data_IF_071515810201
#
_entry.id   IF_071515810201
#
_cell.length_a   1.000
_cell.length_b   1.000
_cell.length_c   1.000
_cell.angle_alpha   90.00
_cell.angle_beta   90.00
_cell.angle_gamma   90.00
#
_symmetry.space_group_name_H-M   'P 1'
#
loop_
_entity.id
_entity.type
_entity.pdbx_description
1 polymer ?
#
# COMPACT_ATOMS: atom_id res chain seq x y z
N UNK A 1 42.98 -77.93 -1.04
CA UNK A 1 42.92 -76.74 -1.26
C UNK A 1 42.67 -75.44 -1.26
N UNK A 2 43.02 -74.78 -1.68
CA UNK A 2 43.17 -72.93 -1.51
C UNK A 2 43.38 -72.30 -2.95
N UNK A 3 41.54 -72.16 -3.02
CA UNK A 3 41.67 -71.05 -3.95
C UNK A 3 42.06 -69.62 -3.79
N UNK A 4 43.19 -68.80 -4.05
CA UNK A 4 43.59 -67.17 -4.25
C UNK A 4 42.44 -66.53 -4.93
N UNK A 5 41.81 -65.76 -4.11
CA UNK A 5 40.85 -64.88 -4.84
C UNK A 5 41.67 -63.24 -6.02
N UNK A 6 40.75 -63.54 -6.78
CA UNK A 6 41.14 -62.52 -8.14
C UNK A 6 40.98 -61.32 -7.67
N UNK A 7 42.27 -60.20 -7.89
CA UNK A 7 41.93 -58.89 -7.52
C UNK A 7 41.08 -58.22 -8.59
N UNK A 8 40.47 -58.31 -9.62
CA UNK A 8 40.54 -57.68 -10.74
C UNK A 8 39.14 -57.27 -10.57
N UNK A 9 38.08 -57.96 -9.72
CA UNK A 9 36.72 -57.74 -9.59
C UNK A 9 36.98 -56.63 -8.51
N UNK A 10 37.27 -56.05 -7.11
CA UNK A 10 37.65 -54.99 -6.87
C UNK A 10 37.84 -53.51 -7.06
N UNK A 11 38.28 -53.87 -7.88
CA UNK A 11 38.43 -52.04 -9.00
C UNK A 11 37.51 -52.03 -9.49
N UNK A 12 36.59 -52.72 -10.32
CA UNK A 12 35.64 -52.17 -11.15
C UNK A 12 34.28 -51.58 -10.42
N UNK A 13 34.21 -52.46 -9.20
CA UNK A 13 32.75 -51.91 -8.17
C UNK A 13 32.66 -50.30 -8.28
N UNK A 14 33.97 -50.00 -7.79
CA UNK A 14 34.41 -48.80 -7.28
C UNK A 14 34.17 -47.63 -8.16
N UNK A 15 34.33 -47.34 -9.55
CA UNK A 15 34.18 -47.10 -10.63
C UNK A 15 32.52 -46.77 -10.92
N UNK A 16 32.45 -47.94 -11.12
CA UNK A 16 30.44 -47.39 -11.34
C UNK A 16 29.53 -46.71 -10.27
N UNK A 17 29.93 -46.64 -8.86
CA UNK A 17 29.62 -46.13 -7.90
C UNK A 17 29.94 -44.86 -7.84
N UNK A 18 31.14 -44.36 -7.93
CA UNK A 18 31.31 -42.88 -7.91
C UNK A 18 30.72 -41.93 -9.10
N UNK A 19 30.44 -43.20 -10.68
CA UNK A 19 29.76 -42.20 -11.70
C UNK A 19 28.14 -41.95 -11.01
N UNK A 20 27.49 -42.70 -10.60
CA UNK A 20 26.04 -42.90 -10.19
C UNK A 20 25.70 -41.57 -8.99
N UNK A 21 26.82 -41.33 -8.42
CA UNK A 21 27.02 -40.27 -7.41
C UNK A 21 26.71 -39.17 -8.16
N UNK A 22 28.28 -38.83 -8.92
CA UNK A 22 28.03 -37.74 -9.91
C UNK A 22 27.02 -37.70 -10.49
N UNK A 23 26.39 -38.41 -10.60
CA UNK A 23 25.20 -38.21 -12.07
C UNK A 23 24.31 -37.26 -11.01
N UNK A 24 23.91 -38.34 -9.68
CA UNK A 24 22.99 -37.79 -9.19
C UNK A 24 22.97 -36.65 -8.76
N UNK A 25 24.32 -36.13 -8.67
CA UNK A 25 24.42 -34.58 -7.82
C UNK A 25 24.05 -33.57 -8.88
N UNK A 26 24.64 -34.29 -10.29
CA UNK A 26 23.98 -32.78 -11.15
C UNK A 26 22.53 -32.86 -11.81
N UNK A 27 22.08 -33.95 -11.70
CA UNK A 27 20.64 -33.59 -11.57
C UNK A 27 19.31 -32.67 -10.91
N UNK A 28 20.34 -33.36 -9.75
CA UNK A 28 19.62 -32.23 -8.17
C UNK A 28 20.36 -30.85 -8.24
N UNK A 29 21.34 -30.37 -8.55
CA UNK A 29 21.50 -29.30 -9.02
C UNK A 29 20.72 -28.26 -10.42
N UNK A 30 20.54 -28.87 -11.43
CA UNK A 30 19.61 -28.72 -12.45
C UNK A 30 18.44 -28.77 -12.00
N UNK A 31 17.48 -29.29 -11.19
CA UNK A 31 16.39 -29.39 -10.98
C UNK A 31 16.05 -27.65 -9.69
N UNK A 32 17.28 -27.69 -8.74
CA UNK A 32 17.22 -26.56 -7.86
C UNK A 32 17.86 -25.17 -8.46
N UNK A 33 18.52 -25.29 -9.84
CA UNK A 33 18.55 -23.99 -10.42
C UNK A 33 17.24 -23.83 -11.21
N UNK A 34 16.72 -24.37 -11.71
CA UNK A 34 15.47 -24.37 -12.67
C UNK A 34 14.13 -23.89 -12.07
N UNK A 35 14.28 -23.55 -10.67
CA UNK A 35 13.29 -23.33 -9.47
C UNK A 35 13.73 -21.89 -9.38
N UNK A 36 14.67 -21.37 -9.33
CA UNK A 36 15.16 -20.21 -8.48
C UNK A 36 14.61 -19.42 -9.87
N UNK A 37 14.56 -19.51 -11.45
CA UNK A 37 14.41 -18.53 -12.85
C UNK A 37 12.80 -18.55 -12.89
N UNK A 38 11.82 -19.06 -12.45
CA UNK A 38 10.77 -18.43 -11.89
C UNK A 38 10.44 -16.91 -11.97
N UNK A 39 9.85 -16.16 -12.79
CA UNK A 39 10.11 -14.63 -12.79
C UNK A 39 8.74 -14.71 -11.85
N UNK A 40 9.48 -13.87 -10.54
CA UNK A 40 8.68 -13.69 -10.03
C UNK A 40 7.79 -12.68 -10.62
N UNK A 41 6.05 -12.85 -10.70
CA UNK A 41 5.23 -12.54 -11.31
C UNK A 41 4.89 -11.39 -10.48
N UNK A 42 5.41 -9.85 -10.11
CA UNK A 42 4.82 -9.20 -9.33
C UNK A 42 3.56 -9.08 -9.45
N UNK A 43 2.61 -9.19 -8.50
CA UNK A 43 1.52 -9.31 -8.77
C UNK A 43 0.73 -7.88 -9.17
N UNK A 44 -0.16 -7.46 -9.69
CA UNK A 44 -0.51 -6.39 -10.42
C UNK A 44 -0.56 -5.01 -9.64
N UNK A 45 0.19 -3.98 -9.17
CA UNK A 45 -0.53 -3.28 -8.29
C UNK A 45 -1.67 -3.26 -8.30
N UNK A 46 -2.70 -3.35 -7.93
CA UNK A 46 -3.68 -3.10 -7.71
C UNK A 46 -4.39 -1.49 -7.26
N UNK A 47 -3.96 -0.43 -8.02
CA UNK A 47 -4.29 0.59 -7.83
C UNK A 47 -5.70 0.92 -7.24
N UNK A 48 -5.77 1.22 -5.85
CA UNK A 48 -7.32 1.55 -5.31
C UNK A 48 -8.12 2.16 -6.30
N UNK A 49 -9.50 1.83 -6.29
CA UNK A 49 -10.22 2.31 -7.21
C UNK A 49 -10.90 3.27 -6.42
N UNK A 50 -10.95 3.56 -5.29
CA UNK A 50 -11.39 4.26 -4.45
C UNK A 50 -10.91 4.47 -3.24
N UNK A 51 -10.35 5.69 -2.73
CA UNK A 51 -9.49 6.03 -1.30
C UNK A 51 -10.92 6.67 -0.17
N UNK A 52 -10.82 6.10 1.07
CA UNK A 52 -11.27 7.15 1.97
C UNK A 52 -11.46 8.16 2.37
N UNK A 53 -12.02 9.17 2.09
CA UNK A 53 -11.62 10.62 2.54
C UNK A 53 -12.41 10.97 3.57
N UNK A 54 -11.68 11.82 4.80
CA UNK A 54 -12.41 12.47 5.78
C UNK A 54 -11.78 13.65 5.90
N UNK A 55 -13.20 14.64 6.17
CA UNK A 55 -12.89 15.97 6.37
C UNK A 55 -13.38 16.10 7.96
N UNK A 56 -12.16 16.82 8.78
CA UNK A 56 -12.50 17.11 9.90
C UNK A 56 -12.35 18.85 10.27
N UNK A 57 -13.03 19.15 11.21
CA UNK A 57 -12.77 20.56 11.72
C UNK A 57 -13.21 20.76 12.86
N UNK A 58 -12.16 21.59 13.37
CA UNK A 58 -11.97 21.10 14.93
C UNK A 58 -11.88 23.27 14.94
N UNK A 59 -12.64 23.62 16.41
CA UNK A 59 -13.05 25.09 16.69
C UNK A 59 -15.10 25.35 17.03
N UNK A 60 -15.05 26.19 17.38
CA UNK A 60 -16.13 26.45 17.82
C UNK A 60 -16.84 28.29 17.50
N UNK A 61 -18.19 28.60 17.47
CA UNK A 61 -18.19 29.90 17.08
C UNK A 61 -17.92 29.89 15.00
N UNK A 62 -17.79 28.22 14.62
CA UNK A 62 -17.72 28.45 13.12
C UNK A 62 -19.60 28.99 12.45
N UNK A 63 -19.18 29.69 11.53
CA UNK A 63 -20.49 30.34 10.65
C UNK A 63 -20.78 29.17 9.60
N UNK A 64 -19.62 29.47 8.58
CA UNK A 64 -20.43 28.72 7.67
C UNK A 64 -18.79 27.35 7.28
N UNK A 65 -19.27 26.53 6.42
CA UNK A 65 -18.16 25.35 6.00
C UNK A 65 -18.87 25.49 4.60
N UNK A 66 -18.04 25.24 3.99
CA UNK A 66 -17.70 25.20 2.34
C UNK A 66 -16.93 23.41 2.08
N UNK A 67 -17.67 22.52 1.55
CA UNK A 67 -16.52 21.39 1.26
C UNK A 67 -17.32 20.66 0.01
N UNK A 68 -16.69 20.08 -0.81
CA UNK A 68 -17.23 19.12 -1.83
C UNK A 68 -17.55 17.68 -1.28
N UNK A 69 -18.76 17.35 -1.90
CA UNK A 69 -19.38 15.77 -1.27
C UNK A 69 -19.00 15.04 -1.80
N UNK A 70 -19.19 13.42 -1.65
CA UNK A 70 -19.26 12.54 -2.23
C UNK A 70 -19.89 12.40 -3.86
N UNK A 71 -21.00 12.84 -4.45
CA UNK A 71 -21.12 13.26 -5.46
C UNK A 71 -20.39 14.21 -6.52
N UNK A 72 -19.45 14.98 -5.40
CA UNK A 72 -18.83 16.07 -6.16
C UNK A 72 -19.08 17.14 -6.04
N UNK A 73 -20.60 18.15 -6.05
CA UNK A 73 -21.04 19.12 -5.40
C UNK A 73 -20.28 19.95 -4.76
N UNK A 74 -20.11 21.30 -4.47
CA UNK A 74 -19.83 21.71 -3.58
C UNK A 74 -20.95 21.84 -2.61
N UNK A 75 -20.80 21.90 -1.54
CA UNK A 75 -21.82 22.00 -0.41
C UNK A 75 -21.67 23.71 0.40
N UNK A 76 -22.53 24.22 0.89
CA UNK A 76 -22.32 24.97 2.08
C UNK A 76 -23.31 25.09 3.01
N UNK A 77 -23.02 24.98 3.95
CA UNK A 77 -23.67 24.66 5.35
C UNK A 77 -23.22 25.50 6.27
N UNK A 78 -24.28 26.08 7.53
CA UNK A 78 -24.42 26.65 8.89
C UNK A 78 -24.02 25.51 9.47
N UNK A 79 -22.61 25.34 10.05
CA UNK A 79 -22.34 24.15 11.03
C UNK A 79 -21.01 24.85 11.83
N UNK A 80 -21.59 24.17 13.46
CA UNK A 80 -20.75 25.09 14.56
C UNK A 80 -20.07 23.37 14.41
N UNK A 81 -18.56 23.35 15.24
CA UNK A 81 -17.29 22.17 15.22
C UNK A 81 -17.44 22.00 16.70
N UNK A 82 -17.16 20.40 16.71
CA UNK A 82 -16.09 19.91 15.95
C UNK A 82 -17.21 19.16 15.24
N UNK A 83 -16.57 18.93 13.68
CA UNK A 83 -17.60 17.94 12.93
C UNK A 83 -16.74 17.09 11.72
N UNK A 84 -17.04 16.27 11.44
CA UNK A 84 -16.34 15.08 10.63
C UNK A 84 -17.32 14.68 9.09
N UNK A 85 -16.89 14.45 8.51
CA UNK A 85 -17.68 13.83 7.05
C UNK A 85 -17.01 13.30 6.03
N UNK A 86 -17.27 12.01 5.72
CA UNK A 86 -16.25 10.83 5.18
C UNK A 86 -17.37 10.37 4.29
N UNK A 87 -16.50 9.88 3.48
CA UNK A 87 -16.97 9.30 1.89
C UNK A 87 -15.85 8.67 1.23
N UNK A 88 -15.99 7.94 0.07
CA UNK A 88 -15.26 7.55 -0.90
C UNK A 88 -15.05 8.05 -2.53
N UNK A 89 -13.92 8.43 -2.71
CA UNK A 89 -13.58 8.97 -3.88
C UNK A 89 -12.76 8.15 -5.06
N UNK A 90 -12.67 8.42 -6.05
CA UNK A 90 -12.07 8.06 -7.30
C UNK A 90 -10.65 8.87 -7.37
N UNK A 91 -9.63 7.95 -7.48
CA UNK A 91 -8.08 8.88 -7.79
C UNK A 91 -8.32 10.28 -8.13
N UNK A 92 -7.38 11.16 -8.61
CA UNK A 92 -7.83 12.40 -9.40
C UNK A 92 -8.75 13.64 -8.75
N UNK A 93 -9.54 12.64 -7.80
CA UNK A 93 -10.49 14.19 -7.51
C UNK A 93 -9.90 15.27 -6.35
N UNK A 94 -9.83 16.18 -6.74
CA UNK A 94 -9.74 17.58 -5.87
C UNK A 94 -10.80 17.36 -4.92
N UNK A 95 -10.13 17.61 -3.76
CA UNK A 95 -10.68 18.04 -2.12
C UNK A 95 -10.46 19.84 -1.77
N UNK A 96 -11.93 20.01 -1.45
CA UNK A 96 -11.69 21.44 -0.77
C UNK A 96 -12.94 21.14 0.52
N UNK A 97 -12.10 22.06 1.27
CA UNK A 97 -12.30 22.09 2.52
C UNK A 97 -12.34 23.54 3.26
N UNK A 98 -13.49 24.39 2.94
CA UNK A 98 -13.39 26.32 3.22
C UNK A 98 -14.17 25.96 5.01
N UNK A 99 -13.75 27.11 5.65
CA UNK A 99 -14.03 27.30 7.08
C UNK A 99 -14.17 28.82 7.50
N UNK A 100 -15.52 29.55 7.40
CA UNK A 100 -15.56 30.57 7.56
C UNK A 100 -16.28 31.31 9.45
N UNK A 101 -14.87 31.66 10.19
CA UNK A 101 -15.77 31.64 11.44
C UNK A 101 -15.78 33.01 12.23
N UNK A 102 -16.54 33.25 13.06
CA UNK A 102 -16.36 34.74 13.56
C UNK A 102 -15.13 35.08 13.86
N UNK A 103 -14.62 36.42 13.72
CA UNK A 103 -13.44 37.10 13.89
C UNK A 103 -12.85 36.62 15.06
N UNK A 104 -11.66 36.45 14.86
CA UNK A 104 -10.87 36.24 16.32
C UNK A 104 -11.25 34.48 16.51
N UNK A 105 -12.16 34.22 15.93
CA UNK A 105 -12.43 32.32 16.80
C UNK A 105 -11.26 31.51 15.94
N UNK A 106 -10.45 30.94 16.51
CA UNK A 106 -9.55 29.90 15.72
C UNK A 106 -10.33 28.91 15.28
N UNK A 107 -9.76 28.52 14.22
CA UNK A 107 -10.43 27.26 13.61
C UNK A 107 -9.75 26.20 12.94
N UNK A 108 -10.01 24.87 12.58
CA UNK A 108 -8.71 24.12 12.16
C UNK A 108 -9.57 23.10 11.02
N UNK A 109 -8.78 23.29 10.00
CA UNK A 109 -9.47 21.96 9.02
C UNK A 109 -8.50 20.68 8.91
N UNK A 110 -9.01 19.88 8.55
CA UNK A 110 -7.92 18.46 8.32
C UNK A 110 -8.76 18.09 7.15
N UNK A 111 -7.68 17.10 6.17
CA UNK A 111 -8.28 16.25 4.89
C UNK A 111 -7.42 14.97 5.29
N UNK A 112 -7.84 13.77 5.76
CA UNK A 112 -7.10 12.37 5.56
C UNK A 112 -7.43 11.73 4.53
N UNK A 113 -6.62 10.90 3.99
CA UNK A 113 -7.29 10.12 2.90
C UNK A 113 -6.83 8.40 3.29
N UNK A 114 -7.48 7.69 3.33
CA UNK A 114 -6.79 6.00 3.90
C UNK A 114 -6.23 5.92 5.07
N UNK A 115 -6.83 7.12 5.70
CA UNK A 115 -6.21 7.79 7.33
C UNK A 115 -4.83 8.17 7.59
N UNK A 116 -4.53 8.77 6.50
CA UNK A 116 -3.22 9.56 6.58
C UNK A 116 -3.82 11.25 5.95
N UNK A 117 -3.34 11.98 7.20
CA UNK A 117 -3.48 13.08 6.93
C UNK A 117 -2.67 13.73 5.58
N UNK A 118 -3.38 14.47 4.93
CA UNK A 118 -2.74 15.18 3.15
C UNK A 118 -2.50 16.53 3.62
N UNK A 119 -3.78 17.24 4.54
CA UNK A 119 -3.54 18.68 4.29
C UNK A 119 -4.24 18.87 5.85
N UNK A 120 -3.84 19.96 6.54
CA UNK A 120 -4.10 20.60 7.64
C UNK A 120 -3.84 21.72 7.61
N UNK A 121 -5.04 22.56 7.93
CA UNK A 121 -4.54 24.20 8.02
C UNK A 121 -5.01 24.86 9.77
N UNK A 122 -4.46 25.95 10.33
CA UNK A 122 -5.31 26.51 11.10
C UNK A 122 -5.50 27.79 11.13
N UNK A 123 -6.28 28.55 11.60
CA UNK A 123 -6.52 29.74 11.52
C UNK A 123 -7.57 30.69 11.79
N UNK A 124 -6.99 31.89 11.98
CA UNK A 124 -8.62 32.43 12.59
C UNK A 124 -9.09 33.60 12.15
N UNK A 125 -10.45 33.52 11.82
CA UNK A 125 -11.62 33.60 11.27
C UNK A 125 -12.13 32.78 9.71
N UNK A 126 -11.16 32.47 9.23
CA UNK A 126 -11.03 31.55 8.45
C UNK A 126 -10.24 30.42 8.05
N UNK A 127 -10.24 29.47 7.55
CA UNK A 127 -9.45 28.96 7.39
C UNK A 127 -9.59 27.65 5.57
N UNK A 128 -8.69 27.13 4.68
CA UNK A 128 -9.01 26.30 3.98
C UNK A 128 -7.92 25.17 3.94
N UNK A 129 -8.81 24.07 3.94
CA UNK A 129 -7.78 22.81 3.21
C UNK A 129 -8.01 22.28 1.95
N UNK A 130 -7.24 22.09 1.12
CA UNK A 130 -6.95 21.16 -0.73
C UNK A 130 -6.30 20.25 -0.38
N UNK A 131 -6.89 19.14 -0.93
CA UNK A 131 -6.15 17.85 -1.52
C UNK A 131 -6.38 17.38 -2.89
N UNK A 132 -5.55 16.28 -3.19
CA UNK A 132 -5.85 15.47 -3.97
C UNK A 132 -5.57 14.13 -4.02
N UNK A 133 -6.98 13.27 -4.91
CA UNK A 133 -6.95 11.87 -4.24
C UNK A 133 -5.49 11.06 -4.89
N UNK A 134 -4.80 10.13 -4.71
CA UNK A 134 -3.70 9.54 -5.02
C UNK A 134 -4.67 8.51 -5.77
N UNK A 135 -3.66 8.34 -6.88
CA UNK A 135 -3.92 7.26 -7.52
C UNK A 135 -2.94 6.28 -7.45
#
# INVERSE_FOLDING_TARGET
MNQSPNPFLTRQRRGVRVTLIVMAIVVLAFTAAGLALLPYSTAPTLTPRSARVEYRIAGSGIREVRFLNDLGFDVTQAIDGPWVYGFRARPGRSLSLEIRAADGVAAECVITINGAVVSAQRGASGVSCRATVPG
#
